data_IF_064734271597
#
_entry.id   IF_064734271597
#
_cell.length_a   1.000
_cell.length_b   1.000
_cell.length_c   1.000
_cell.angle_alpha   90.00
_cell.angle_beta   90.00
_cell.angle_gamma   90.00
#
_symmetry.space_group_name_H-M   'P 1'
#
loop_
_entity.id
_entity.type
_entity.pdbx_description
1 polymer ?
#
# COMPACT_ATOMS: atom_id res chain seq x y z
N UNK A 1 10.98 -48.43 -18.68
CA UNK A 1 12.61 -47.90 -18.31
C UNK A 1 12.56 -46.75 -18.33
N UNK A 2 12.99 -46.30 -19.62
CA UNK A 2 12.94 -44.61 -20.40
C UNK A 2 12.40 -43.32 -19.45
N UNK A 3 10.32 -43.81 -19.34
CA UNK A 3 9.75 -42.98 -18.90
C UNK A 3 9.77 -42.99 -17.24
N UNK A 4 10.28 -44.31 -16.37
CA UNK A 4 10.61 -44.09 -15.06
C UNK A 4 11.94 -43.37 -14.71
N UNK A 5 12.71 -43.29 -15.52
CA UNK A 5 13.94 -42.51 -15.42
C UNK A 5 13.60 -41.27 -15.45
N UNK A 6 12.68 -40.63 -16.29
CA UNK A 6 11.99 -39.11 -16.50
C UNK A 6 11.28 -38.89 -15.57
N UNK A 7 10.26 -39.98 -15.15
CA UNK A 7 9.61 -39.39 -14.34
C UNK A 7 10.69 -39.09 -12.62
N UNK A 8 11.44 -39.97 -12.34
CA UNK A 8 12.78 -40.07 -11.22
C UNK A 8 13.56 -38.64 -11.58
N UNK A 9 13.79 -38.12 -12.74
CA UNK A 9 13.96 -37.22 -13.20
C UNK A 9 13.78 -35.29 -12.94
N UNK A 10 12.28 -35.57 -13.42
CA UNK A 10 10.87 -34.36 -12.96
C UNK A 10 10.72 -34.40 -11.48
N UNK A 11 11.20 -35.49 -10.34
CA UNK A 11 10.54 -35.16 -8.91
C UNK A 11 11.78 -34.64 -8.56
N UNK A 12 13.00 -35.41 -8.85
CA UNK A 12 14.11 -34.92 -8.09
C UNK A 12 14.17 -33.39 -8.85
N UNK A 13 14.33 -32.67 -9.65
CA UNK A 13 14.73 -31.50 -9.89
C UNK A 13 13.24 -30.85 -9.19
N UNK A 14 12.27 -31.21 -9.22
CA UNK A 14 10.97 -30.33 -8.63
C UNK A 14 11.30 -30.38 -6.91
N UNK A 15 12.32 -31.53 -6.26
CA UNK A 15 12.72 -31.46 -5.08
C UNK A 15 13.83 -30.32 -5.26
N UNK A 16 14.82 -30.42 -6.07
CA UNK A 16 16.03 -29.27 -5.97
C UNK A 16 15.14 -28.06 -6.00
N UNK A 17 14.87 -27.49 -6.84
CA UNK A 17 13.67 -26.56 -7.18
C UNK A 17 12.68 -26.17 -5.78
N UNK A 18 11.94 -26.45 -5.27
CA UNK A 18 11.38 -26.46 -3.86
C UNK A 18 12.55 -26.37 -3.20
N UNK A 19 13.28 -26.53 -2.75
CA UNK A 19 14.83 -26.94 -1.46
C UNK A 19 15.82 -24.64 -1.87
N UNK A 20 15.63 -24.56 -3.14
CA UNK A 20 16.26 -23.41 -4.01
C UNK A 20 14.97 -22.31 -3.62
N UNK A 21 13.68 -22.37 -3.79
CA UNK A 21 12.43 -21.94 -3.53
C UNK A 21 12.61 -21.15 -2.00
N UNK A 22 12.45 -22.23 -1.01
CA UNK A 22 12.55 -22.26 0.50
C UNK A 22 13.97 -21.72 0.43
N UNK A 23 15.13 -21.55 0.47
CA UNK A 23 16.91 -20.91 0.40
C UNK A 23 16.33 -19.31 -0.04
N UNK A 24 15.54 -19.25 -1.13
CA UNK A 24 15.18 -17.73 -1.45
C UNK A 24 14.48 -17.36 -1.29
N UNK A 25 13.40 -17.74 -0.49
CA UNK A 25 12.33 -17.14 0.80
C UNK A 25 12.91 -16.75 2.21
N UNK A 26 13.84 -17.72 2.55
CA UNK A 26 14.93 -17.45 3.88
C UNK A 26 15.66 -16.39 3.52
N UNK A 27 16.38 -16.32 2.68
CA UNK A 27 17.64 -15.15 2.56
C UNK A 27 16.37 -13.92 2.18
N UNK A 28 15.29 -13.63 1.67
CA UNK A 28 14.40 -12.44 1.76
C UNK A 28 14.16 -12.29 2.57
N UNK A 29 13.58 -13.12 3.87
CA UNK A 29 13.55 -12.99 4.80
C UNK A 29 14.63 -12.26 5.77
N UNK A 30 15.63 -13.14 5.71
CA UNK A 30 16.80 -12.48 7.09
C UNK A 30 17.56 -11.24 6.18
N UNK A 31 17.34 -10.82 4.71
CA UNK A 31 17.44 -9.50 4.40
C UNK A 31 16.41 -8.56 4.74
N UNK A 32 15.19 -8.28 4.86
CA UNK A 32 14.42 -7.77 5.43
C UNK A 32 14.31 -7.47 6.97
N UNK A 33 14.53 -9.00 7.52
CA UNK A 33 14.92 -8.57 9.11
C UNK A 33 16.26 -7.43 9.08
N UNK A 34 17.55 -7.50 8.35
CA UNK A 34 18.72 -6.53 8.51
C UNK A 34 18.24 -5.52 7.55
N UNK A 35 17.44 -5.11 6.98
CA UNK A 35 16.98 -3.81 6.36
C UNK A 35 16.14 -3.03 7.88
N UNK A 36 14.94 -3.79 8.40
CA UNK A 36 13.99 -3.06 9.42
C UNK A 36 14.84 -3.02 10.43
N UNK A 37 16.86 -3.93 11.30
CA UNK A 37 17.02 -3.78 12.65
C UNK A 37 18.08 -2.19 11.58
N UNK A 38 18.44 -2.44 10.70
CA UNK A 38 19.42 -1.12 9.91
C UNK A 38 18.26 0.80 10.37
N UNK A 39 17.24 0.00 9.81
CA UNK A 39 16.25 1.39 10.22
C UNK A 39 15.56 1.69 11.28
N UNK A 40 15.58 0.70 12.45
CA UNK A 40 15.68 0.75 13.90
C UNK A 40 16.81 1.43 14.76
N UNK A 41 17.72 0.82 13.95
CA UNK A 41 19.17 2.02 14.53
C UNK A 41 19.48 3.05 14.04
N UNK A 42 18.86 3.65 12.77
CA UNK A 42 18.94 4.65 12.19
C UNK A 42 18.31 5.75 12.74
N UNK A 43 16.52 5.22 13.12
CA UNK A 43 15.71 6.24 13.87
C UNK A 43 16.35 6.46 15.27
N UNK A 44 17.37 5.47 15.77
CA UNK A 44 17.25 5.45 17.32
C UNK A 44 18.53 6.42 17.24
N UNK A 45 19.50 6.46 16.48
CA UNK A 45 20.86 7.42 16.00
C UNK A 45 19.78 9.05 15.78
N UNK A 46 19.18 9.28 15.12
CA UNK A 46 18.39 10.33 14.56
C UNK A 46 17.75 10.90 15.78
N UNK A 47 17.17 10.11 16.86
CA UNK A 47 16.76 10.57 18.11
C UNK A 47 17.54 11.02 19.19
N UNK A 48 18.99 10.16 19.13
CA UNK A 48 19.95 11.00 20.25
C UNK A 48 20.12 12.15 19.21
N UNK A 49 20.92 12.70 18.17
CA UNK A 49 20.93 13.60 17.85
C UNK A 49 19.99 14.85 18.03
N UNK A 50 18.48 14.39 17.68
CA UNK A 50 17.76 15.36 17.98
C UNK A 50 17.61 15.79 19.31
N UNK A 51 17.80 15.16 20.48
CA UNK A 51 17.89 14.65 21.82
C UNK A 51 19.16 16.17 21.98
N UNK A 52 20.26 15.82 21.93
CA UNK A 52 21.22 16.64 21.95
C UNK A 52 21.29 17.73 21.27
N UNK A 53 20.75 17.86 20.16
CA UNK A 53 20.84 19.69 20.12
C UNK A 53 19.40 20.09 20.50
N UNK A 54 18.86 19.55 21.02
CA UNK A 54 17.96 20.35 22.05
C UNK A 54 18.34 20.65 23.37
N UNK A 55 19.40 19.78 23.86
CA UNK A 55 19.85 20.02 24.84
C UNK A 55 20.99 21.00 24.68
N UNK A 56 21.53 21.15 23.71
CA UNK A 56 22.38 22.67 23.52
C UNK A 56 21.95 23.65 23.07
N UNK A 57 20.35 24.12 22.45
CA UNK A 57 19.64 24.98 22.66
C UNK A 57 18.99 25.35 23.56
N UNK A 58 19.35 24.40 25.24
CA UNK A 58 18.71 24.86 26.20
C UNK A 58 19.83 25.80 27.24
N UNK A 59 20.89 25.31 26.81
CA UNK A 59 21.73 25.72 27.11
C UNK A 59 22.16 27.04 26.37
N UNK A 60 22.10 27.66 25.32
CA UNK A 60 22.19 28.71 24.76
C UNK A 60 21.05 29.88 24.90
N UNK A 61 19.42 28.97 25.13
CA UNK A 61 18.39 30.23 25.38
C UNK A 61 17.64 29.34 26.80
N UNK A 62 17.63 30.10 27.99
CA UNK A 62 17.05 29.24 29.15
C UNK A 62 15.93 29.96 28.97
N UNK A 63 14.27 29.11 29.21
CA UNK A 63 13.93 29.83 29.03
C UNK A 63 12.63 30.52 30.26
N UNK A 64 12.50 32.06 29.79
CA UNK A 64 12.32 33.22 30.54
C UNK A 64 11.24 32.88 31.66
N UNK A 65 11.17 32.58 32.44
CA UNK A 65 9.77 31.98 34.09
C UNK A 65 9.24 33.08 34.04
N UNK A 66 7.85 32.90 33.26
CA UNK A 66 6.76 33.92 33.17
C UNK A 66 6.08 33.06 34.73
N UNK A 67 5.78 34.13 35.28
CA UNK A 67 5.03 34.48 36.75
C UNK A 67 3.16 34.37 36.66
N UNK A 68 2.76 32.95 36.03
CA UNK A 68 1.01 33.39 36.31
C UNK A 68 0.54 34.30 37.25
N UNK A 69 -0.08 35.26 36.88
CA UNK A 69 -0.74 36.35 37.26
C UNK A 69 -2.32 36.10 37.22
N UNK A 70 -3.07 35.19 38.46
CA UNK A 70 -3.97 34.95 38.70
C UNK A 70 -5.63 35.90 38.12
N UNK A 71 -6.25 36.26 37.04
CA UNK A 71 -6.94 36.89 37.17
C UNK A 71 -8.29 36.38 37.15
N UNK A 72 -8.83 37.08 38.18
CA UNK A 72 -10.06 36.97 38.03
C UNK A 72 -11.60 37.05 37.27
N UNK A 73 -12.50 36.16 37.04
CA UNK A 73 -13.72 36.07 36.12
C UNK A 73 -14.47 36.41 37.09
N UNK A 74 -15.29 37.36 37.16
CA UNK A 74 -16.57 37.52 37.60
C UNK A 74 -17.68 36.96 36.95
N UNK A 75 -18.25 36.03 37.67
CA UNK A 75 -19.54 35.84 36.96
C UNK A 75 -20.95 37.00 37.81
N UNK A 76 -21.73 37.57 36.63
CA UNK A 76 -23.22 37.90 37.35
C UNK A 76 -24.10 37.05 36.81
N UNK A 77 -25.17 36.40 37.14
CA UNK A 77 -26.11 35.86 37.95
C UNK A 77 -27.32 35.90 36.15
N UNK A 78 -28.43 35.08 36.58
CA UNK A 78 -29.44 34.86 36.04
C UNK A 78 -30.35 36.18 35.79
N UNK A 79 -31.15 35.95 34.64
CA UNK A 79 -32.42 36.43 34.55
C UNK A 79 -32.74 35.83 33.58
N UNK A 80 -34.12 34.89 33.97
CA UNK A 80 -35.15 34.71 33.46
C UNK A 80 -36.15 35.73 32.94
N UNK A 81 -36.75 35.60 31.55
CA UNK A 81 -37.56 36.70 31.14
C UNK A 81 -39.16 35.91 30.87
N UNK A 82 -40.33 36.47 31.48
CA UNK A 82 -41.81 35.70 31.58
C UNK A 82 -42.24 35.39 30.09
N UNK A 83 -43.09 34.38 30.20
CA UNK A 83 -43.89 34.40 29.04
C UNK A 83 -44.73 36.18 28.67
N UNK A 84 -44.67 36.18 26.92
CA UNK A 84 -45.83 36.65 26.31
C UNK A 84 -46.17 36.22 24.99
N UNK A 85 -47.19 35.73 24.95
CA UNK A 85 -47.97 35.43 23.68
C UNK A 85 -47.67 36.49 22.38
N UNK A 86 -47.55 36.23 21.30
CA UNK A 86 -47.93 36.86 19.97
C UNK A 86 -47.74 36.26 19.09
N UNK A 87 -48.92 36.08 18.16
CA UNK A 87 -48.71 34.84 16.94
C UNK A 87 -48.51 36.05 15.63
N UNK A 88 -47.90 34.94 14.90
CA UNK A 88 -48.08 34.77 13.35
C UNK A 88 -47.11 35.96 12.48
N UNK A 89 -46.19 34.88 12.31
CA UNK A 89 -45.58 35.07 10.43
C UNK A 89 -44.78 33.68 10.06
N UNK A 90 -45.39 33.44 8.99
CA UNK A 90 -44.63 31.74 8.09
C UNK A 90 -43.47 32.50 7.89
N UNK A 91 -42.57 31.35 8.15
CA UNK A 91 -41.11 31.03 8.12
C UNK A 91 -40.34 29.80 8.03
N UNK A 92 -39.76 29.40 6.85
CA UNK A 92 -39.46 28.11 6.54
C UNK A 92 -38.69 27.33 8.03
N UNK A 93 -39.06 26.51 7.97
CA UNK A 93 -38.08 25.23 8.81
C UNK A 93 -36.89 24.85 8.20
N UNK A 94 -36.20 25.14 8.56
CA UNK A 94 -34.67 25.01 7.80
C UNK A 94 -34.24 23.39 9.06
N UNK A 95 -33.85 22.52 8.12
CA UNK A 95 -33.45 21.69 8.87
C UNK A 95 -32.56 21.25 9.53
N UNK A 96 -32.25 22.00 10.47
CA UNK A 96 -31.46 21.92 11.51
C UNK A 96 -31.18 20.41 11.77
N UNK A 97 -31.90 19.56 12.07
CA UNK A 97 -30.98 18.34 12.43
C UNK A 97 -30.72 17.59 10.79
N UNK A 98 -30.62 18.21 9.73
CA UNK A 98 -30.37 17.35 8.56
C UNK A 98 -28.75 18.08 8.23
N UNK A 99 -28.85 19.35 8.33
CA UNK A 99 -27.56 20.42 8.61
C UNK A 99 -26.43 19.72 9.53
N UNK A 100 -26.99 19.46 10.98
CA UNK A 100 -26.47 19.09 11.81
C UNK A 100 -25.81 17.54 12.05
N UNK A 101 -26.63 16.93 11.10
CA UNK A 101 -26.07 15.01 10.71
C UNK A 101 -24.98 15.34 9.71
N UNK A 102 -25.28 16.24 8.86
CA UNK A 102 -24.24 16.44 7.55
C UNK A 102 -22.94 17.06 8.26
N UNK A 103 -22.84 17.93 9.01
CA UNK A 103 -21.41 18.70 9.78
C UNK A 103 -20.68 17.12 10.52
N UNK A 104 -22.04 16.17 10.94
CA UNK A 104 -21.29 14.90 11.93
C UNK A 104 -20.49 14.14 10.80
N UNK A 105 -21.23 13.66 9.77
CA UNK A 105 -20.89 12.67 8.85
C UNK A 105 -19.57 13.37 8.04
N UNK A 106 -19.27 14.58 7.43
CA UNK A 106 -17.87 14.64 7.15
C UNK A 106 -16.87 14.83 7.91
N UNK A 107 -16.84 15.19 8.89
CA UNK A 107 -15.86 14.49 9.90
C UNK A 107 -15.60 13.13 10.60
N UNK A 108 -16.66 12.18 9.92
CA UNK A 108 -16.68 10.72 10.24
C UNK A 108 -16.23 10.05 9.00
N UNK A 109 -16.22 10.76 7.58
CA UNK A 109 -15.95 10.24 6.53
C UNK A 109 -14.36 10.77 6.72
N UNK A 110 -13.53 11.90 6.76
CA UNK A 110 -12.49 12.29 7.09
C UNK A 110 -11.94 11.62 8.08
N UNK A 111 -12.51 10.72 9.16
CA UNK A 111 -12.15 9.49 10.03
C UNK A 111 -11.67 8.46 9.63
N UNK A 112 -12.69 8.15 8.36
CA UNK A 112 -12.83 6.53 7.48
C UNK A 112 -11.35 6.59 6.72
N UNK A 113 -11.23 7.80 6.23
CA UNK A 113 -10.34 8.07 5.00
C UNK A 113 -9.00 7.55 5.42
N UNK A 114 -8.62 6.65 4.60
CA UNK A 114 -6.91 5.86 4.79
C UNK A 114 -5.84 7.16 4.77
N UNK A 115 -5.23 7.06 5.64
CA UNK A 115 -4.31 7.76 5.68
C UNK A 115 -3.16 8.47 4.26
N UNK A 116 -2.93 7.41 3.31
CA UNK A 116 -2.76 7.41 1.78
C UNK A 116 -3.08 7.63 0.98
N UNK A 117 -4.98 8.36 0.90
CA UNK A 117 -5.98 8.61 0.07
C UNK A 117 -5.38 9.72 -0.71
N UNK A 118 -4.81 10.91 -0.08
CA UNK A 118 -4.68 11.90 -0.82
C UNK A 118 -3.13 11.43 -1.93
N UNK A 119 -2.40 10.35 -1.53
CA UNK A 119 -1.60 9.74 -2.46
C UNK A 119 -2.24 9.10 -3.83
N UNK A 120 -2.59 7.98 -3.41
CA UNK A 120 -3.74 6.85 -4.19
C UNK A 120 -4.66 8.03 -5.30
N UNK A 121 -5.31 9.05 -4.44
CA UNK A 121 -5.82 9.85 -5.84
C UNK A 121 -5.57 10.53 -6.89
N UNK A 122 -3.77 11.28 -5.89
CA UNK A 122 -3.23 11.82 -7.07
C UNK A 122 -2.76 10.78 -7.91
N UNK A 123 -2.14 9.75 -7.96
CA UNK A 123 -0.92 8.87 -8.33
C UNK A 123 -1.48 7.56 -9.24
N UNK A 124 -2.94 7.34 -8.74
CA UNK A 124 -3.37 5.83 -9.29
C UNK A 124 -3.88 6.27 -10.85
N UNK A 125 -3.45 5.24 -11.75
CA UNK A 125 -3.38 5.28 -13.07
C UNK A 125 -2.79 6.61 -13.75
N UNK A 126 -1.50 7.25 -12.82
CA UNK A 126 -0.92 8.26 -13.82
C UNK A 126 0.69 7.69 -13.98
N UNK A 127 0.93 8.99 -14.96
CA UNK A 127 2.32 9.22 -14.92
C UNK A 127 2.91 10.11 -14.21
N UNK A 128 4.12 10.46 -13.16
CA UNK A 128 4.51 11.32 -12.64
C UNK A 128 5.91 10.82 -12.52
N UNK A 129 6.61 12.13 -11.53
CA UNK A 129 7.86 12.33 -11.73
C UNK A 129 8.17 11.35 -9.88
N UNK A 130 8.59 10.55 -9.55
CA UNK A 130 9.39 9.99 -8.08
C UNK A 130 10.44 9.80 -8.37
N UNK A 131 11.09 10.17 -6.93
CA UNK A 131 12.86 10.52 -6.74
C UNK A 131 13.44 10.62 -8.22
N UNK A 132 13.17 11.57 -9.21
CA UNK A 132 14.04 12.38 -10.01
C UNK A 132 13.60 11.23 -11.15
N UNK A 133 12.51 10.45 -11.12
CA UNK A 133 12.41 9.19 -12.52
C UNK A 133 10.87 9.64 -12.94
N UNK A 134 10.90 9.65 -13.91
CA UNK A 134 9.51 9.73 -14.95
C UNK A 134 8.32 7.76 -14.48
N UNK A 135 7.67 7.91 -13.53
CA UNK A 135 7.40 6.21 -13.27
C UNK A 135 5.48 6.58 -13.52
N UNK A 136 4.97 5.28 -14.25
CA UNK A 136 3.64 4.73 -13.58
C UNK A 136 3.74 4.26 -13.11
N UNK A 137 2.19 4.87 -12.27
CA UNK A 137 1.30 4.23 -10.72
C UNK A 137 0.43 3.48 -10.76
N UNK A 138 0.13 2.35 -10.72
CA UNK A 138 -1.48 1.84 -10.37
C UNK A 138 -1.69 0.92 -8.97
N UNK A 139 -2.26 1.88 -8.01
CA UNK A 139 -2.89 0.83 -7.13
C UNK A 139 -4.19 0.33 -6.73
N UNK A 140 -4.10 -0.99 -6.30
CA UNK A 140 -4.89 -1.92 -6.04
C UNK A 140 -5.61 -1.55 -4.81
N UNK A 141 -6.52 -1.51 -4.16
CA UNK A 141 -6.83 -2.18 -3.08
C UNK A 141 -7.84 -3.56 -3.04
N UNK A 142 -7.51 -4.52 -2.12
CA UNK A 142 -7.57 -5.57 -1.90
C UNK A 142 -8.83 -5.99 -0.49
N UNK A 143 -9.86 -5.66 -0.62
CA UNK A 143 -10.89 -5.81 0.78
C UNK A 143 -10.98 -7.41 1.18
N UNK A 144 -11.80 -7.04 2.60
CA UNK A 144 -11.75 -8.54 2.94
C UNK A 144 -10.66 -9.64 3.39
N UNK A 145 -9.47 -8.66 3.72
CA UNK A 145 -7.98 -9.17 3.39
C UNK A 145 -8.03 -10.19 4.42
N UNK A 146 -8.30 -10.13 5.51
CA UNK A 146 -8.25 -11.36 6.99
C UNK A 146 -8.75 -12.16 6.83
N UNK A 147 -10.51 -11.92 6.42
CA UNK A 147 -11.06 -13.27 5.59
C UNK A 147 -10.28 -14.11 4.61
N UNK A 148 -9.88 -13.63 3.76
CA UNK A 148 -9.09 -14.11 2.52
C UNK A 148 -7.72 -14.91 3.10
N UNK A 149 -7.17 -14.54 4.09
CA UNK A 149 -6.08 -14.84 3.88
C UNK A 149 -6.48 -16.22 5.18
N UNK A 150 -7.33 -16.12 5.95
CA UNK A 150 -7.79 -17.15 6.80
C UNK A 150 -8.38 -18.39 6.63
N UNK A 151 -9.22 -18.14 5.59
CA UNK A 151 -10.80 -19.32 5.04
C UNK A 151 -10.21 -19.40 3.35
N UNK A 152 -9.30 -19.10 2.75
CA UNK A 152 -8.91 -19.56 1.31
C UNK A 152 -8.27 -20.39 1.33
N UNK A 153 -8.66 -21.63 0.31
CA UNK A 153 -7.47 -22.34 -0.08
C UNK A 153 -6.16 -21.55 -0.72
N UNK A 154 -4.86 -22.42 -0.68
CA UNK A 154 -3.84 -22.00 -1.22
C UNK A 154 -3.50 -21.89 -2.91
N UNK A 155 -4.43 -22.20 -3.57
CA UNK A 155 -4.63 -21.63 -4.98
C UNK A 155 -5.52 -20.95 -5.32
N UNK A 156 -6.34 -20.15 -4.44
CA UNK A 156 -7.43 -19.02 -4.58
C UNK A 156 -6.39 -17.33 -4.69
N UNK A 157 -7.11 -16.98 -5.86
CA UNK A 157 -6.45 -15.54 -5.91
C UNK A 157 -7.19 -14.93 -6.47
N UNK A 158 -7.25 -13.57 -6.64
CA UNK A 158 -7.83 -12.42 -7.03
C UNK A 158 -7.18 -11.65 -7.89
N UNK A 159 -7.83 -11.46 -9.05
CA UNK A 159 -7.22 -10.49 -10.34
C UNK A 159 -7.74 -8.92 -10.46
N UNK A 160 -6.75 -8.29 -10.56
CA UNK A 160 -6.97 -6.53 -10.39
C UNK A 160 -8.04 -6.38 -11.52
N UNK A 161 -8.65 -5.39 -11.87
CA UNK A 161 -9.18 -4.58 -12.69
C UNK A 161 -8.00 -4.83 -14.18
N UNK A 162 -8.27 -4.84 -15.59
CA UNK A 162 -7.03 -4.90 -16.09
C UNK A 162 -6.57 -2.85 -16.53
N UNK A 163 -5.24 -2.87 -16.55
CA UNK A 163 -5.02 -0.68 -16.93
C UNK A 163 -4.20 -1.13 -17.98
N UNK A 164 -3.95 0.12 -18.23
CA UNK A 164 -3.21 0.96 -19.52
C UNK A 164 -1.85 1.26 -18.71
N UNK A 165 -0.57 1.32 -18.96
CA UNK A 165 0.10 1.88 -18.12
C UNK A 165 0.55 3.12 -18.95
N UNK A 166 0.15 3.54 -19.83
CA UNK A 166 0.22 4.52 -20.79
C UNK A 166 -1.09 5.05 -21.57
N UNK A 167 -0.88 6.08 -22.41
CA UNK A 167 -2.14 5.91 -23.71
C UNK A 167 -1.40 5.37 -24.85
N UNK A 168 -2.48 4.16 -24.86
CA UNK A 168 -1.76 3.07 -26.13
C UNK A 168 -0.94 2.46 -25.62
N UNK A 169 -0.41 2.40 -24.26
CA UNK A 169 0.66 1.23 -24.03
C UNK A 169 0.46 0.04 -23.78
N UNK A 170 1.40 -0.80 -22.92
CA UNK A 170 1.32 -2.38 -22.70
C UNK A 170 -0.27 -2.42 -21.31
N UNK A 171 -0.62 -3.37 -21.73
CA UNK A 171 -2.31 -3.63 -21.08
C UNK A 171 -1.69 -4.95 -19.49
N UNK A 172 -2.02 -4.32 -18.86
CA UNK A 172 -1.70 -5.41 -17.04
C UNK A 172 -2.45 -5.51 -16.63
N UNK A 173 -1.96 -6.70 -15.85
CA UNK A 173 -3.44 -7.01 -14.02
C UNK A 173 -2.17 -7.10 -13.20
N UNK A 174 -2.63 -6.88 -12.03
CA UNK A 174 -1.78 -7.70 -10.94
C UNK A 174 -3.04 -8.81 -10.46
N UNK A 175 -2.13 -9.84 -9.73
CA UNK A 175 -2.71 -11.07 -9.27
C UNK A 175 -2.29 -10.95 -7.45
N UNK A 176 -3.32 -11.59 -6.56
CA UNK A 176 -3.14 -11.96 -5.32
C UNK A 176 -3.47 -13.09 -4.84
N UNK A 177 -2.53 -13.85 -4.64
CA UNK A 177 -2.55 -14.84 -3.58
C UNK A 177 -2.93 -14.83 -2.13
N UNK A 178 -3.80 -14.51 -1.66
CA UNK A 178 -3.79 -13.94 -0.19
C UNK A 178 -3.83 -15.42 1.17
N UNK A 179 -3.38 -16.53 0.43
CA UNK A 179 -3.38 -18.09 1.48
C UNK A 179 -2.30 -18.56 0.92
N UNK A 180 -1.23 -18.08 0.37
CA UNK A 180 -0.21 -19.29 -0.49
C UNK A 180 0.20 -19.69 0.68
N UNK A 181 0.00 -20.96 0.31
CA UNK A 181 0.74 -22.49 1.53
C UNK A 181 0.12 -22.35 2.78
N UNK A 182 -0.61 -21.38 3.09
CA UNK A 182 -1.08 -21.19 4.53
C UNK A 182 -0.67 -20.17 5.25
N UNK A 183 0.32 -19.28 4.82
CA UNK A 183 0.79 -18.65 5.93
C UNK A 183 1.86 -17.02 5.06
N UNK A 184 1.57 -17.29 3.75
CA UNK A 184 1.97 -16.20 2.97
C UNK A 184 1.27 -15.24 1.83
N UNK A 185 1.49 -14.32 1.59
CA UNK A 185 0.81 -13.37 0.68
C UNK A 185 1.62 -13.31 -0.79
N UNK A 186 1.31 -13.55 -1.83
CA UNK A 186 1.78 -13.62 -2.75
C UNK A 186 1.11 -12.70 -4.36
N UNK A 187 1.96 -11.20 -4.15
CA UNK A 187 1.22 -10.64 -5.64
C UNK A 187 2.48 -10.57 -6.64
N UNK A 188 1.40 -10.40 -8.02
CA UNK A 188 2.52 -10.77 -9.27
C UNK A 188 1.40 -9.57 -9.73
N UNK A 189 2.40 -9.39 -11.12
CA UNK A 189 2.15 -8.70 -11.59
C UNK A 189 2.08 -9.42 -13.48
N UNK A 190 1.21 -8.91 -14.24
CA UNK A 190 1.20 -10.01 -15.71
C UNK A 190 0.68 -8.99 -16.90
N UNK A 191 1.30 -9.13 -18.10
CA UNK A 191 0.38 -8.83 -19.56
C UNK A 191 -0.47 -9.63 -19.39
N UNK A 192 -1.33 -8.85 -20.18
CA UNK A 192 -2.54 -9.43 -20.95
C UNK A 192 -2.69 -9.00 -21.78
N UNK A 193 -3.67 -9.63 -23.10
CA UNK A 193 -3.75 -9.06 -24.47
C UNK A 193 -4.25 -7.26 -24.54
N UNK A 194 -3.62 -6.77 -25.08
CA UNK A 194 -4.07 -5.27 -25.59
C UNK A 194 -4.45 -5.11 -26.79
N UNK A 195 -5.25 -3.83 -27.02
CA UNK A 195 -6.16 -3.13 -27.67
C UNK A 195 -4.28 -3.00 -28.82
N UNK A 196 -3.61 -2.42 -28.19
CA UNK A 196 -2.52 -1.61 -29.04
C UNK A 196 -1.12 -2.37 -29.58
N UNK A 197 -1.40 -4.16 -28.70
CA UNK A 197 -0.14 -4.96 -29.22
C UNK A 197 1.10 -4.73 -30.29
N UNK A 198 0.00 -4.44 -31.41
CA UNK A 198 0.60 -4.35 -32.68
C UNK A 198 1.74 -3.26 -32.58
N UNK A 199 1.54 -2.48 -32.25
CA UNK A 199 2.20 -1.25 -32.55
C UNK A 199 3.18 -1.19 -31.21
N UNK A 200 3.43 -2.08 -30.17
CA UNK A 200 4.81 -1.75 -29.36
C UNK A 200 5.48 -2.60 -29.67
N UNK A 201 6.64 -2.56 -28.34
CA UNK A 201 7.89 -3.32 -28.72
C UNK A 201 7.66 -4.74 -27.89
N UNK A 202 8.07 -5.42 -28.52
CA UNK A 202 8.75 -6.75 -27.75
C UNK A 202 9.63 -7.27 -27.95
N UNK A 203 10.54 -8.17 -26.62
CA UNK A 203 9.15 -8.38 -25.38
C UNK A 203 9.65 -6.85 -24.75
N UNK A 204 8.28 -6.61 -23.67
CA UNK A 204 8.38 -5.88 -22.52
C UNK A 204 9.66 -5.56 -21.71
N UNK A 205 9.84 -4.59 -22.26
CA UNK A 205 11.34 -4.42 -20.85
C UNK A 205 11.30 -3.30 -19.99
N UNK A 206 10.20 -2.62 -19.54
CA UNK A 206 10.10 -1.27 -18.86
C UNK A 206 10.21 -2.05 -17.09
N UNK A 207 11.27 -1.44 -16.38
CA UNK A 207 11.72 -2.34 -15.10
C UNK A 207 10.17 -2.23 -14.10
N UNK A 208 9.86 -2.61 -13.07
CA UNK A 208 8.85 -2.41 -12.31
C UNK A 208 8.80 -2.85 -10.82
N UNK A 209 8.48 -2.44 -10.24
CA UNK A 209 8.42 -2.55 -8.70
C UNK A 209 7.01 -3.10 -7.84
N UNK A 210 6.77 -3.44 -6.99
CA UNK A 210 5.90 -3.73 -6.04
C UNK A 210 5.77 -3.52 -4.96
N UNK A 211 4.65 -2.60 -4.28
CA UNK A 211 4.78 -2.63 -2.58
C UNK A 211 3.20 -2.71 -2.01
N UNK A 212 3.75 -2.94 -0.90
CA UNK A 212 2.08 -2.57 0.10
C UNK A 212 2.20 -1.79 0.76
N UNK A 213 0.94 -1.05 1.13
CA UNK A 213 1.48 0.40 1.45
C UNK A 213 1.67 0.26 3.12
N UNK A 214 1.55 0.48 4.15
CA UNK A 214 2.21 1.21 5.14
C UNK A 214 0.89 2.41 5.46
N UNK A 215 -0.13 2.30 6.36
CA UNK A 215 -1.02 3.41 6.53
C UNK A 215 -0.54 4.17 7.67
N UNK A 216 0.60 3.46 8.50
CA UNK A 216 0.76 4.84 9.73
C UNK A 216 1.11 6.04 8.91
N UNK A 217 1.21 6.99 10.11
CA UNK A 217 2.04 8.79 9.69
C UNK A 217 3.25 8.50 9.06
N UNK A 218 4.04 7.68 9.40
CA UNK A 218 5.59 7.54 8.68
C UNK A 218 5.99 5.98 8.33
N UNK A 219 5.17 5.90 6.81
CA UNK A 219 4.90 4.59 6.37
C UNK A 219 6.32 3.96 5.94
N UNK A 220 6.42 2.83 6.43
CA UNK A 220 7.54 1.70 6.32
C UNK A 220 7.11 1.14 4.81
N UNK A 221 6.47 0.78 3.77
CA UNK A 221 5.84 0.05 2.91
C UNK A 221 7.05 -1.26 2.42
N UNK A 222 5.69 -2.23 2.98
CA UNK A 222 7.09 -3.65 2.40
C UNK A 222 6.74 -3.26 0.96
N UNK A 223 8.32 -3.27 0.38
CA UNK A 223 8.93 -2.91 -0.95
C UNK A 223 9.13 -3.88 -1.39
N UNK A 224 9.10 -4.66 -2.75
CA UNK A 224 10.06 -5.23 -3.40
C UNK A 224 11.09 -4.93 -3.88
N UNK A 225 11.78 -5.81 -4.82
CA UNK A 225 13.10 -5.37 -5.62
C UNK A 225 12.48 -4.64 -6.75
N UNK A 226 13.36 -3.77 -7.58
CA UNK A 226 13.01 -3.42 -8.91
C UNK A 226 13.29 -4.93 -9.32
N UNK A 227 12.53 -5.27 -10.67
CA UNK A 227 12.29 -6.28 -11.59
C UNK A 227 12.83 -5.92 -12.78
N UNK A 228 13.67 -6.22 -13.62
CA UNK A 228 13.92 -6.38 -15.05
C UNK A 228 13.63 -7.39 -15.87
N UNK A 229 12.68 -7.38 -16.76
CA UNK A 229 11.75 -8.21 -17.47
C UNK A 229 13.24 -8.37 -18.38
N UNK A 230 13.94 -7.99 -18.58
CA UNK A 230 15.36 -8.40 -19.67
C UNK A 230 15.96 -9.64 -18.88
N UNK A 231 15.80 -9.45 -17.43
CA UNK A 231 17.27 -10.00 -17.04
C UNK A 231 16.46 -11.57 -15.98
N UNK A 232 14.93 -11.54 -15.91
CA UNK A 232 14.40 -12.55 -15.41
C UNK A 232 13.10 -12.56 -15.74
N UNK A 233 12.69 -14.13 -15.99
CA UNK A 233 11.31 -14.32 -16.32
C UNK A 233 10.85 -14.00 -17.75
N UNK A 234 12.35 -13.77 -19.04
CA UNK A 234 12.21 -12.93 -20.43
C UNK A 234 11.44 -13.84 -21.24
N UNK A 235 11.24 -15.36 -20.99
CA UNK A 235 10.59 -15.78 -21.65
C UNK A 235 9.34 -15.65 -21.73
N UNK A 236 8.07 -16.26 -21.53
CA UNK A 236 6.24 -16.64 -21.73
C UNK A 236 6.02 -15.51 -20.77
N UNK A 237 6.46 -14.50 -20.02
CA UNK A 237 5.96 -13.58 -19.17
C UNK A 237 5.67 -12.10 -19.87
N UNK A 238 7.06 -11.86 -20.31
CA UNK A 238 7.32 -10.36 -21.32
C UNK A 238 7.06 -11.16 -22.64
N UNK A 239 6.42 -11.71 -23.32
CA UNK A 239 6.15 -11.52 -24.99
C UNK A 239 5.27 -11.08 -25.09
N UNK A 240 4.74 -10.48 -26.48
CA UNK A 240 3.56 -10.28 -26.86
C UNK A 240 2.61 -11.20 -26.64
N UNK A 241 1.34 -10.72 -25.98
CA UNK A 241 0.09 -11.71 -25.82
C UNK A 241 -0.31 -11.98 -27.15
N UNK A 242 -1.06 -13.38 -27.33
CA UNK A 242 -1.37 -14.14 -27.81
C UNK A 242 -2.47 -13.97 -28.12
N UNK A 243 -3.43 -15.16 -26.81
CA UNK A 243 -4.45 -15.44 -26.73
C UNK A 243 -5.30 -14.95 -25.38
N UNK A 244 -4.66 -14.22 -24.78
CA UNK A 244 -5.06 -13.97 -23.10
C UNK A 244 -3.42 -13.58 -22.12
N UNK A 245 -3.61 -13.69 -21.15
CA UNK A 245 -2.76 -13.68 -20.55
C UNK A 245 -1.54 -14.11 -20.55
N UNK A 246 -0.55 -13.65 -19.94
CA UNK A 246 1.13 -14.12 -19.88
C UNK A 246 0.84 -15.37 -18.73
N UNK A 247 1.93 -15.64 -18.84
CA UNK A 247 2.13 -16.40 -17.39
C UNK A 247 3.08 -15.57 -16.49
N UNK A 248 2.69 -15.67 -15.14
CA UNK A 248 2.52 -14.98 -13.97
C UNK A 248 4.31 -15.38 -13.77
N UNK A 249 5.64 -14.42 -12.98
CA UNK A 249 6.96 -15.08 -13.11
C UNK A 249 7.27 -14.16 -11.25
N UNK A 250 6.87 -12.38 -11.68
CA UNK A 250 7.81 -11.81 -11.04
C UNK A 250 6.40 -11.56 -10.12
N UNK A 251 6.98 -10.88 -8.96
CA UNK A 251 6.02 -10.54 -7.78
C UNK A 251 6.61 -10.31 -6.42
N UNK A 252 5.88 -9.95 -5.35
CA UNK A 252 5.93 -9.88 -4.07
C UNK A 252 5.42 -10.88 -3.04
N UNK A 253 6.63 -11.36 -2.73
CA UNK A 253 6.12 -12.68 -1.75
C UNK A 253 6.12 -11.73 -0.10
N UNK A 254 5.17 -12.18 0.73
CA UNK A 254 5.91 -11.61 2.38
C UNK A 254 4.33 -12.35 3.20
N UNK A 255 4.73 -12.91 4.55
CA UNK A 255 4.38 -13.90 5.33
C UNK A 255 3.05 -12.79 6.06
N UNK A 256 2.14 -14.09 6.70
CA UNK A 256 0.29 -13.09 6.97
C UNK A 256 0.76 -11.99 8.34
N UNK A 257 2.01 -12.97 9.03
CA UNK A 257 2.57 -11.66 10.23
C UNK A 257 3.19 -10.51 9.91
N UNK A 258 3.95 -10.59 8.70
CA UNK A 258 4.46 -9.15 8.15
C UNK A 258 3.26 -7.60 7.87
N UNK A 259 1.93 -8.50 7.44
CA UNK A 259 0.85 -7.37 7.84
C UNK A 259 0.58 -6.96 8.83
N UNK A 260 1.23 -7.51 10.11
CA UNK A 260 0.99 -7.10 12.06
C UNK A 260 1.76 -6.00 11.92
N UNK A 261 2.65 -6.19 11.77
CA UNK A 261 4.04 -5.39 12.00
C UNK A 261 3.80 -3.65 12.07
N UNK A 262 3.24 -3.27 10.92
CA UNK A 262 2.45 -1.94 11.03
C UNK A 262 1.04 -1.74 10.45
N UNK A 263 0.51 -0.43 9.95
CA UNK A 263 -0.67 -0.49 9.55
C UNK A 263 -1.08 -1.06 8.04
N UNK A 264 -0.57 -1.96 7.50
CA UNK A 264 -0.36 -2.70 6.01
C UNK A 264 -2.31 -3.05 6.05
N UNK A 265 -2.82 -3.55 7.20
CA UNK A 265 -4.38 -3.51 6.59
C UNK A 265 -5.03 -2.52 7.10
N UNK A 266 -5.83 -1.82 6.55
CA UNK A 266 -6.70 -0.76 7.15
C UNK A 266 -8.22 -0.72 6.75
N UNK A 267 -9.11 -0.45 7.52
CA UNK A 267 -10.26 -0.75 6.98
C UNK A 267 -10.57 -1.93 6.41
N UNK A 268 -9.81 -2.77 6.73
CA UNK A 268 -10.24 -4.63 6.67
C UNK A 268 -9.41 -4.95 4.38
N UNK A 269 -8.74 -3.72 4.50
CA UNK A 269 -8.08 -3.88 2.94
C UNK A 269 -6.73 -3.52 3.10
N UNK A 270 -5.60 -4.36 2.89
CA UNK A 270 -4.56 -3.74 2.16
C UNK A 270 -4.68 -2.78 0.56
N UNK A 271 -3.36 -2.22 0.33
CA UNK A 271 -3.39 -1.27 -0.89
C UNK A 271 -2.21 -1.65 -1.51
N UNK A 272 -1.97 -2.06 -2.70
CA UNK A 272 -1.35 -2.86 -3.07
C UNK A 272 -0.02 -1.50 -4.43
N UNK A 273 0.52 -1.13 -4.67
CA UNK A 273 1.21 -0.15 -5.36
C UNK A 273 1.76 -1.32 -6.60
N UNK A 274 1.90 -0.50 -7.68
CA UNK A 274 2.68 -0.95 -8.51
C UNK A 274 3.54 0.14 -9.54
N UNK A 275 4.63 0.02 -9.27
CA UNK A 275 4.99 1.12 -10.01
C UNK A 275 5.85 0.41 -11.34
N UNK A 276 6.00 1.14 -12.47
CA UNK A 276 6.71 1.14 -13.67
C UNK A 276 7.65 2.17 -13.83
N UNK A 277 9.01 1.78 -14.26
CA UNK A 277 10.07 2.97 -14.53
C UNK A 277 9.53 3.36 -15.92
N UNK A 278 9.64 4.49 -16.59
CA UNK A 278 9.45 5.00 -17.94
C UNK A 278 10.58 5.46 -18.33
N UNK A 279 11.84 5.38 -18.22
CA UNK A 279 12.85 5.95 -18.36
C UNK A 279 14.56 4.84 -18.49
#
# INVERSE_FOLDING_TARGET
ELDERLILLETRVGEQFNVLKAMVLDLETKLRDQDQQVKRQHRGLHRAIASARKAGDLIDNPPARRRRMQEHLDRPHLNTPDFAENEGREGNQISSEQDFADFYNDDLDELKASPRAPEVSKYNSSIHIEDSQRVFTYYWKVEDIRYRMNNWGWRRSLRSPDFYIFKFGYKMFMKIYPNNNGENIYVHVALTKGEFDASLEWPFTLPLRIAVLDHSRNPDDITGRVWHPTELCSGLHWQRPTTGDNQICVGLGFSHNDLDIANYVYADAITIKLTIFLD
#
